data_IF_340107487048
#
_entry.id   IF_340107487048
#
_cell.length_a   1.000
_cell.length_b   1.000
_cell.length_c   1.000
_cell.angle_alpha   90.00
_cell.angle_beta   90.00
_cell.angle_gamma   90.00
#
_symmetry.space_group_name_H-M   'P 1'
#
loop_
_entity.id
_entity.type
_entity.pdbx_description
1 polymer ?
#
# COMPACT_ATOMS: atom_id res chain seq x y z
N UNK A 1 -0.95 2.69 -22.14
CA UNK A 1 -1.04 4.02 -22.08
C UNK A 1 -1.32 4.18 -20.82
N UNK A 2 -1.00 4.21 -19.85
CA UNK A 2 -1.71 4.71 -18.11
C UNK A 2 -2.57 5.85 -18.79
N UNK A 3 -3.41 6.20 -18.29
CA UNK A 3 -4.50 7.16 -18.31
C UNK A 3 -4.43 8.54 -17.55
N UNK A 4 -3.98 9.41 -17.17
CA UNK A 4 -3.64 11.16 -17.26
C UNK A 4 -4.28 11.01 -15.43
N UNK A 5 -5.31 9.98 -15.39
CA UNK A 5 -5.92 9.74 -14.11
C UNK A 5 -5.27 9.03 -12.98
N UNK A 6 -3.90 8.51 -13.39
CA UNK A 6 -3.14 7.41 -12.78
C UNK A 6 -1.62 8.12 -12.32
N UNK A 7 -1.30 9.35 -12.34
CA UNK A 7 -0.16 9.92 -12.00
C UNK A 7 -0.03 10.07 -10.84
N UNK A 8 0.80 9.29 -9.61
CA UNK A 8 0.82 9.76 -8.27
C UNK A 8 1.38 11.29 -8.19
N UNK A 9 1.12 11.84 -6.90
CA UNK A 9 1.43 13.14 -6.32
C UNK A 9 2.92 12.74 -5.44
N UNK A 10 3.28 11.50 -4.95
CA UNK A 10 4.46 11.31 -4.36
C UNK A 10 5.69 11.12 -5.37
N UNK A 11 6.69 12.29 -4.93
CA UNK A 11 7.61 12.00 -5.41
C UNK A 11 8.96 10.89 -4.88
N UNK A 12 9.00 9.69 -5.57
CA UNK A 12 9.92 8.55 -4.78
C UNK A 12 11.37 8.90 -4.97
N UNK A 13 11.62 9.72 -5.11
CA UNK A 13 13.29 10.06 -4.66
C UNK A 13 13.44 10.84 -3.43
N UNK A 14 14.55 10.74 -3.09
CA UNK A 14 15.14 11.27 -1.33
C UNK A 14 15.78 13.01 -2.01
N UNK A 15 14.97 13.74 -0.72
CA UNK A 15 15.07 14.95 -0.21
C UNK A 15 16.68 15.78 -0.82
N UNK A 16 17.82 15.12 -0.10
CA UNK A 16 18.91 14.57 -0.87
C UNK A 16 19.35 14.73 -2.33
N UNK A 17 19.23 13.90 -2.91
CA UNK A 17 19.24 13.57 -4.17
C UNK A 17 18.38 14.49 -5.06
N UNK A 18 16.80 15.50 -4.89
CA UNK A 18 16.50 16.57 -5.58
C UNK A 18 17.52 17.46 -5.02
N UNK A 19 17.79 18.45 -3.99
CA UNK A 19 18.37 19.20 -3.75
C UNK A 19 20.21 18.91 -4.43
N UNK A 20 20.51 17.95 -4.76
CA UNK A 20 21.64 17.50 -5.41
C UNK A 20 21.80 17.70 -6.97
N UNK A 21 20.44 17.62 -7.35
CA UNK A 21 20.29 17.44 -9.22
C UNK A 21 19.47 19.27 -9.31
N UNK A 22 18.97 20.04 -8.22
CA UNK A 22 18.59 21.16 -8.46
C UNK A 22 19.90 22.32 -8.78
N UNK A 23 21.00 21.62 -7.75
CA UNK A 23 22.06 22.41 -7.51
C UNK A 23 23.21 22.13 -8.68
N UNK A 24 22.96 21.53 -9.16
CA UNK A 24 24.13 20.89 -10.25
C UNK A 24 23.51 21.56 -11.48
N UNK A 25 21.87 22.30 -11.66
CA UNK A 25 21.62 22.70 -12.95
C UNK A 25 22.50 23.90 -13.22
N UNK A 26 22.99 24.62 -14.60
CA UNK A 26 23.86 25.34 -15.24
C UNK A 26 23.32 26.51 -15.07
N UNK A 27 21.88 27.29 -14.44
CA UNK A 27 21.74 28.54 -14.22
C UNK A 27 22.42 28.66 -12.11
N UNK A 28 22.84 27.49 -11.61
CA UNK A 28 23.32 28.00 -10.64
C UNK A 28 24.44 27.93 -10.32
N UNK A 29 24.85 29.44 -9.75
CA UNK A 29 26.57 30.03 -9.49
C UNK A 29 26.35 29.25 -8.28
N UNK A 30 27.58 29.15 -7.71
CA UNK A 30 28.63 28.50 -6.60
C UNK A 30 27.99 29.74 -5.15
N UNK A 31 27.76 30.92 -5.15
CA UNK A 31 27.14 32.04 -4.40
C UNK A 31 25.38 31.34 -4.15
N UNK A 32 24.87 31.47 -4.78
CA UNK A 32 23.50 30.78 -5.09
C UNK A 32 23.13 29.27 -4.51
N UNK A 33 24.37 28.55 -4.87
CA UNK A 33 23.97 27.23 -4.64
C UNK A 33 24.18 27.22 -2.85
N UNK A 34 25.14 27.83 -2.67
CA UNK A 34 25.42 28.11 -0.77
C UNK A 34 24.19 28.62 -0.20
N UNK A 35 23.44 29.68 -0.81
CA UNK A 35 22.18 30.59 -0.11
C UNK A 35 20.92 29.02 0.16
N UNK A 36 20.86 28.54 -1.46
CA UNK A 36 19.45 27.87 -1.51
C UNK A 36 20.20 26.64 -0.71
N UNK A 37 21.14 25.50 -0.66
CA UNK A 37 21.42 24.80 0.54
C UNK A 37 20.73 25.45 2.48
N UNK A 38 21.52 26.95 2.15
CA UNK A 38 21.03 27.41 3.73
C UNK A 38 19.52 27.16 3.83
N UNK A 39 18.84 27.75 2.93
CA UNK A 39 17.36 27.91 3.08
C UNK A 39 16.82 26.51 2.89
N UNK A 40 17.28 25.67 2.02
CA UNK A 40 16.84 24.38 2.36
C UNK A 40 16.83 23.73 3.71
N UNK A 41 18.13 23.56 4.44
CA UNK A 41 18.26 23.62 5.46
C UNK A 41 17.58 24.32 7.25
N UNK A 42 17.28 25.44 6.56
CA UNK A 42 16.38 26.04 7.64
C UNK A 42 14.82 25.33 7.10
N UNK A 43 14.48 25.35 5.99
CA UNK A 43 13.27 24.88 6.21
C UNK A 43 12.83 23.29 5.89
N UNK A 44 14.09 22.37 6.25
CA UNK A 44 13.97 21.33 6.72
C UNK A 44 13.96 21.28 8.43
N UNK A 45 15.09 22.34 9.37
CA UNK A 45 14.81 22.41 10.33
C UNK A 45 13.40 22.56 11.23
N UNK A 46 12.43 23.51 10.37
CA UNK A 46 10.99 24.18 10.50
C UNK A 46 10.36 22.83 10.70
N UNK A 47 10.59 21.99 9.26
CA UNK A 47 9.22 20.97 9.18
C UNK A 47 9.56 19.77 10.18
N UNK A 48 10.68 19.47 9.92
CA UNK A 48 11.35 18.47 11.32
C UNK A 48 10.72 18.94 12.99
N UNK A 49 10.80 20.19 13.16
CA UNK A 49 10.21 20.45 14.49
C UNK A 49 8.53 20.35 14.20
N UNK A 50 8.01 20.31 13.35
CA UNK A 50 6.34 20.75 13.69
C UNK A 50 5.69 19.06 13.32
N UNK A 51 6.50 17.84 12.26
CA UNK A 51 6.67 16.85 12.34
C UNK A 51 6.88 16.01 13.70
N UNK A 52 7.84 16.33 14.88
CA UNK A 52 8.26 16.11 15.77
C UNK A 52 6.62 16.18 16.61
N UNK A 53 6.02 17.55 17.03
CA UNK A 53 5.00 17.51 17.80
C UNK A 53 3.97 16.43 17.26
N UNK A 54 3.96 16.63 16.13
CA UNK A 54 2.68 15.68 15.27
C UNK A 54 2.81 14.26 15.73
N UNK A 55 3.34 13.97 15.59
CA UNK A 55 4.27 12.20 15.72
C UNK A 55 4.27 12.18 17.16
N UNK A 56 4.64 12.84 18.10
CA UNK A 56 4.58 12.59 19.84
C UNK A 56 2.78 12.71 19.86
N UNK A 57 2.25 13.49 19.93
CA UNK A 57 0.51 13.59 19.92
C UNK A 57 0.46 12.38 19.64
N UNK A 58 0.60 11.88 17.98
CA UNK A 58 -0.09 10.65 17.66
C UNK A 58 0.75 9.70 18.28
N UNK A 59 1.58 9.32 19.05
CA UNK A 59 2.27 8.68 19.87
C UNK A 59 1.68 8.22 21.11
N UNK A 60 1.16 9.47 22.22
CA UNK A 60 0.52 9.29 23.15
C UNK A 60 -0.87 9.10 23.09
N UNK A 61 -1.53 9.22 22.02
CA UNK A 61 -2.92 8.88 21.51
C UNK A 61 -3.09 7.23 21.36
N UNK A 62 -2.26 6.41 20.75
CA UNK A 62 -1.62 4.86 19.64
C UNK A 62 -1.34 4.49 21.32
N UNK A 63 -0.48 4.77 22.45
CA UNK A 63 -0.34 4.15 23.22
C UNK A 63 -1.88 3.49 23.98
N UNK A 64 -2.61 3.71 23.66
CA UNK A 64 -3.59 3.42 24.33
C UNK A 64 -4.53 2.64 23.32
N UNK A 65 -4.26 2.52 21.68
CA UNK A 65 -4.72 1.76 20.86
C UNK A 65 -4.02 0.82 20.75
N UNK A 66 -2.86 0.60 21.51
CA UNK A 66 -1.87 -0.19 21.04
C UNK A 66 -1.99 -1.54 21.38
N UNK A 67 -2.11 -2.74 20.18
CA UNK A 67 -2.99 -3.67 20.46
C UNK A 67 -1.77 -5.18 21.43
N UNK A 68 -0.49 -4.61 21.83
CA UNK A 68 0.23 -5.07 22.67
C UNK A 68 0.23 -4.55 24.11
N UNK A 69 -0.05 -3.30 24.24
CA UNK A 69 0.16 -2.90 25.48
C UNK A 69 -1.20 -2.63 26.29
N UNK A 70 -2.34 -1.58 25.57
CA UNK A 70 -3.45 -0.93 26.63
C UNK A 70 -4.69 -1.51 25.25
N UNK A 71 -5.41 -3.12 25.80
CA UNK A 71 -6.31 -2.98 25.28
C UNK A 71 -8.07 -2.43 25.25
N UNK A 72 -8.51 -1.34 25.80
CA UNK A 72 -9.14 -0.85 26.07
C UNK A 72 -9.45 0.27 25.09
N UNK A 73 -8.99 0.27 23.54
CA UNK A 73 -9.46 1.55 22.60
C UNK A 73 -10.74 1.81 22.52
N UNK A 74 -11.43 2.86 23.27
CA UNK A 74 -13.05 3.01 22.64
C UNK A 74 -12.59 3.43 21.52
N UNK A 75 -13.45 3.53 20.29
CA UNK A 75 -14.22 3.88 19.46
C UNK A 75 -13.77 5.71 19.09
N UNK A 76 -14.23 6.88 20.10
CA UNK A 76 -14.13 7.95 19.91
C UNK A 76 -12.53 8.17 20.02
N UNK A 77 -11.67 7.51 20.76
CA UNK A 77 -9.77 7.55 20.56
C UNK A 77 -9.49 7.17 19.41
N UNK A 78 -10.14 6.08 18.53
CA UNK A 78 -9.53 5.67 17.16
C UNK A 78 -9.80 6.86 16.48
N UNK A 79 -11.10 7.15 16.52
CA UNK A 79 -11.41 7.95 15.49
C UNK A 79 -10.69 9.41 15.47
N UNK A 80 -10.38 9.67 17.15
CA UNK A 80 -9.63 11.23 17.21
C UNK A 80 -8.25 10.62 16.70
N UNK A 81 -7.33 10.21 16.89
CA UNK A 81 -6.03 9.11 16.14
C UNK A 81 -5.99 9.82 14.82
N UNK A 82 -7.45 8.52 14.19
CA UNK A 82 -7.19 9.03 12.56
C UNK A 82 -7.53 9.97 12.03
N UNK A 83 -8.19 10.50 12.72
CA UNK A 83 -8.46 12.17 12.11
C UNK A 83 -7.21 12.64 12.06
N UNK A 84 -6.50 13.08 13.17
CA UNK A 84 -5.07 13.21 13.04
C UNK A 84 -4.12 12.85 12.19
N UNK A 85 -4.05 11.15 12.09
CA UNK A 85 -3.28 10.37 10.75
C UNK A 85 -3.51 10.95 9.77
N UNK A 86 -4.71 10.82 9.42
CA UNK A 86 -5.28 11.49 8.16
C UNK A 86 -4.53 12.40 7.49
N UNK A 87 -4.79 13.43 8.53
CA UNK A 87 -3.85 15.01 7.98
C UNK A 87 -2.19 14.30 7.53
N UNK A 88 -1.94 13.93 9.14
CA UNK A 88 0.03 13.02 8.00
C UNK A 88 -0.25 12.51 6.90
N UNK A 89 -1.29 11.85 6.68
CA UNK A 89 -1.04 10.99 5.35
C UNK A 89 -1.19 11.93 3.94
N UNK A 90 -2.28 12.84 4.20
CA UNK A 90 -2.81 13.94 3.15
C UNK A 90 -1.56 14.71 2.79
N UNK A 91 -0.41 14.76 3.70
CA UNK A 91 0.95 16.01 3.85
C UNK A 91 1.98 14.47 2.74
N UNK A 92 2.04 13.74 3.35
CA UNK A 92 2.80 12.23 2.74
C UNK A 92 2.16 12.05 1.13
N UNK A 93 1.14 12.64 0.80
CA UNK A 93 0.80 12.31 -0.65
C UNK A 93 -0.14 10.53 -0.73
N UNK A 94 -0.48 10.43 0.76
CA UNK A 94 -1.59 8.81 0.59
C UNK A 94 -2.85 9.20 0.35
N UNK A 95 -3.19 7.95 -0.55
CA UNK A 95 -4.32 7.90 -0.89
C UNK A 95 -5.10 7.20 -0.50
N UNK A 96 -6.36 6.77 -0.09
CA UNK A 96 -7.63 6.11 0.30
C UNK A 96 -7.62 4.99 -0.93
N UNK A 97 -7.11 3.32 -0.26
CA UNK A 97 -7.30 2.58 -1.82
C UNK A 97 -9.29 2.45 -1.36
N UNK A 98 -9.72 2.88 -2.78
CA UNK A 98 -11.59 2.70 -3.18
C UNK A 98 -12.16 1.43 -2.78
N UNK A 99 -13.21 0.95 -2.52
CA UNK A 99 -13.86 0.06 -2.84
C UNK A 99 -13.87 -0.44 -4.19
N UNK A 100 -13.74 0.69 -5.08
CA UNK A 100 -13.84 0.02 -6.54
C UNK A 100 -12.21 -0.75 -6.49
N UNK A 101 -11.46 -0.46 -6.34
CA UNK A 101 -9.97 -0.81 -6.09
C UNK A 101 -9.91 -1.98 -6.08
N UNK A 102 -10.31 -2.16 -4.76
CA UNK A 102 -9.85 -3.41 -3.45
C UNK A 102 -11.12 -4.61 -4.27
N UNK A 103 -11.94 -4.17 -5.02
CA UNK A 103 -13.38 -5.17 -5.37
C UNK A 103 -12.17 -5.34 -6.92
N UNK A 104 -12.26 -4.49 -7.63
CA UNK A 104 -10.80 -4.85 -8.84
C UNK A 104 -9.62 -5.84 -8.60
N UNK A 105 -9.22 -5.63 -7.52
CA UNK A 105 -8.09 -6.69 -6.66
C UNK A 105 -8.91 -7.95 -6.93
N UNK A 106 -9.64 -8.11 -6.05
CA UNK A 106 -10.38 -9.31 -5.54
C UNK A 106 -11.11 -9.92 -7.22
N UNK A 107 -11.52 -9.29 -7.81
CA UNK A 107 -11.87 -9.98 -9.39
C UNK A 107 -10.29 -10.07 -10.50
N UNK A 108 -9.64 -9.18 -10.41
CA UNK A 108 -8.22 -9.48 -11.32
C UNK A 108 -7.36 -10.37 -10.95
N UNK A 109 -7.57 -11.55 -10.27
CA UNK A 109 -6.66 -12.82 -9.86
C UNK A 109 -6.08 -13.62 -11.26
N UNK A 110 -4.76 -12.60 -11.59
CA UNK A 110 -4.34 -12.86 -12.86
C UNK A 110 -2.97 -13.74 -12.32
N UNK A 111 -2.29 -13.56 -11.55
CA UNK A 111 -0.71 -14.18 -11.08
C UNK A 111 -0.33 -15.04 -10.32
N UNK A 112 -1.65 -15.28 -9.14
CA UNK A 112 -1.18 -16.80 -8.73
C UNK A 112 -1.93 -17.94 -8.96
N UNK A 113 -1.77 -18.92 -8.86
CA UNK A 113 -2.53 -20.28 -8.52
C UNK A 113 -4.06 -20.53 -7.46
N UNK A 114 -3.83 -19.77 -6.71
CA UNK A 114 -5.09 -19.75 -5.24
C UNK A 114 -5.28 -18.33 -4.84
N UNK A 115 -6.65 -17.91 -4.94
CA UNK A 115 -7.25 -16.89 -4.72
C UNK A 115 -7.64 -16.88 -2.52
N UNK A 116 -7.33 -15.86 -2.07
CA UNK A 116 -7.65 -15.40 -0.87
C UNK A 116 -8.69 -15.03 -0.60
N UNK A 117 -9.75 -15.09 -0.15
CA UNK A 117 -11.20 -14.74 0.40
C UNK A 117 -10.81 -14.30 1.65
N UNK A 118 -10.73 -12.82 1.47
CA UNK A 118 -10.80 -11.97 2.78
C UNK A 118 -12.34 -11.92 3.48
N UNK A 119 -12.33 -12.38 5.09
CA UNK A 119 -13.36 -11.88 5.86
C UNK A 119 -13.54 -10.63 5.61
N UNK A 120 -14.23 -9.53 5.29
CA UNK A 120 -14.06 -8.17 5.86
C UNK A 120 -15.19 -7.80 6.56
N UNK A 121 -15.93 -8.88 7.11
CA UNK A 121 -17.15 -8.46 7.82
C UNK A 121 -16.55 -8.21 9.38
N UNK A 122 -15.38 -9.02 9.68
CA UNK A 122 -14.71 -9.20 11.06
C UNK A 122 -14.27 -8.13 11.18
N UNK A 123 -13.90 -6.93 10.77
CA UNK A 123 -13.33 -6.33 11.50
C UNK A 123 -14.34 -4.91 11.38
N UNK A 124 -13.91 -3.89 12.63
CA UNK A 124 -14.71 -3.22 13.01
C UNK A 124 -14.43 -1.64 12.35
N UNK A 125 -13.11 -1.47 12.06
CA UNK A 125 -12.20 -0.18 11.47
C UNK A 125 -11.48 -1.31 10.09
N UNK A 126 -11.84 -0.66 9.42
CA UNK A 126 -10.41 -0.95 7.92
C UNK A 126 -10.88 0.12 7.29
N UNK A 127 -9.76 0.12 6.85
CA UNK A 127 -8.61 1.05 6.07
C UNK A 127 -7.77 0.73 5.31
N UNK A 128 -7.32 0.97 4.01
CA UNK A 128 -6.39 0.90 3.33
C UNK A 128 -6.15 2.10 2.61
N UNK A 129 -4.46 2.38 2.49
CA UNK A 129 -3.93 3.56 1.99
C UNK A 129 -2.84 3.20 1.03
N UNK A 130 -2.39 3.75 0.13
CA UNK A 130 -1.83 3.61 -0.69
C UNK A 130 -0.99 4.95 -1.13
N UNK A 131 0.07 4.62 -1.77
CA UNK A 131 1.35 5.23 -1.61
C UNK A 131 2.24 5.10 -2.93
N UNK A 132 2.13 6.04 -3.95
CA UNK A 132 2.97 5.63 -5.39
C UNK A 132 2.75 4.41 -5.73
N UNK A 133 3.28 4.53 -7.15
CA UNK A 133 2.56 3.36 -8.23
C UNK A 133 4.12 3.08 -8.69
N UNK A 134 4.62 1.72 -8.62
CA UNK A 134 5.43 0.80 -9.88
C UNK A 134 5.26 -0.45 -10.69
N UNK A 135 6.09 0.03 -11.85
CA UNK A 135 5.94 -1.09 -12.58
C UNK A 135 6.83 -2.50 -11.74
N UNK A 136 6.45 -3.59 -12.11
CA UNK A 136 6.99 -4.99 -11.36
C UNK A 136 7.00 -5.81 -12.94
N UNK A 137 7.75 -6.95 -12.61
CA UNK A 137 7.46 -7.67 -13.36
C UNK A 137 7.83 -9.49 -12.61
N UNK A 138 7.26 -10.54 -12.65
CA UNK A 138 7.22 -11.06 -11.67
C UNK A 138 7.38 -12.73 -12.80
N UNK A 139 7.66 -13.66 -12.40
CA UNK A 139 7.92 -15.32 -12.96
C UNK A 139 7.09 -16.38 -12.44
N UNK A 140 5.99 -16.36 -13.45
CA UNK A 140 5.31 -17.75 -13.17
C UNK A 140 6.17 -19.05 -13.34
N UNK A 141 5.53 -20.05 -13.19
CA UNK A 141 6.22 -21.11 -13.34
C UNK A 141 5.69 -22.17 -14.37
N UNK A 142 5.42 -22.56 -15.46
CA UNK A 142 4.42 -23.11 -16.17
C UNK A 142 5.28 -24.70 -16.76
N UNK A 143 4.55 -25.97 -17.42
CA UNK A 143 5.00 -27.17 -17.63
C UNK A 143 6.32 -27.30 -16.19
N UNK A 144 5.08 -27.81 -15.62
CA UNK A 144 5.73 -28.45 -14.51
C UNK A 144 7.29 -27.62 -13.99
N UNK A 145 7.14 -26.52 -13.94
CA UNK A 145 8.75 -25.65 -13.63
C UNK A 145 9.80 -25.57 -14.38
N UNK A 146 9.21 -25.96 -15.97
CA UNK A 146 10.03 -26.04 -16.76
C UNK A 146 10.36 -24.69 -17.56
N UNK A 147 9.21 -24.05 -17.30
CA UNK A 147 9.32 -22.81 -18.28
C UNK A 147 9.17 -21.40 -17.11
N UNK A 148 9.69 -20.37 -17.37
CA UNK A 148 9.21 -19.33 -17.09
C UNK A 148 8.05 -17.84 -17.64
N UNK A 149 7.52 -17.99 -17.49
CA UNK A 149 6.64 -16.65 -18.16
C UNK A 149 6.55 -15.79 -17.41
N UNK A 150 7.20 -14.84 -17.81
CA UNK A 150 7.34 -13.43 -17.22
C UNK A 150 5.58 -12.59 -17.34
N UNK A 151 5.22 -11.85 -15.91
CA UNK A 151 3.99 -11.26 -15.69
C UNK A 151 4.55 -10.12 -15.83
N UNK A 152 4.12 -9.00 -16.50
CA UNK A 152 4.03 -7.44 -16.06
C UNK A 152 3.00 -7.08 -15.19
N UNK A 153 3.11 -6.01 -14.51
CA UNK A 153 2.17 -5.29 -13.86
C UNK A 153 2.34 -4.32 -12.97
N UNK A 154 1.14 -3.57 -12.19
CA UNK A 154 1.67 -2.56 -11.34
C UNK A 154 1.46 -3.10 -10.02
N UNK A 155 2.18 -2.26 -9.34
CA UNK A 155 2.12 -2.51 -7.97
C UNK A 155 2.19 -1.48 -7.15
N UNK A 156 1.32 -1.29 -5.99
CA UNK A 156 1.55 0.15 -5.16
C UNK A 156 3.12 0.60 -4.47
N UNK A 157 3.92 1.66 -4.31
CA UNK A 157 4.99 1.45 -3.81
C UNK A 157 4.86 0.90 -2.33
N UNK A 158 4.41 1.42 -1.66
CA UNK A 158 3.36 1.25 -0.37
C UNK A 158 1.97 1.11 -0.23
N UNK A 159 1.33 -0.02 0.65
CA UNK A 159 0.05 -0.20 1.02
C UNK A 159 0.21 0.56 2.71
N UNK A 160 -0.66 0.95 3.22
CA UNK A 160 -0.75 1.35 4.57
C UNK A 160 -2.30 0.72 5.07
N UNK A 161 -2.10 -0.67 6.09
CA UNK A 161 -3.09 -0.83 6.58
C UNK A 161 -3.42 -0.59 7.66
N UNK A 162 -4.90 -0.30 8.26
CA UNK A 162 -5.42 0.24 9.30
C UNK A 162 -6.86 -0.88 9.69
N UNK A 163 -6.29 -1.66 10.60
CA UNK A 163 -7.74 -2.68 11.26
C UNK A 163 -8.04 -2.70 12.62
N UNK A 164 -9.05 -2.82 12.77
CA UNK A 164 -9.55 -3.22 14.24
C UNK A 164 -10.60 -4.40 13.85
N UNK A 165 -10.70 -5.40 14.38
CA UNK A 165 -11.28 -6.15 14.69
C UNK A 165 -12.31 -6.05 15.36
N UNK A 166 -13.62 -7.13 15.53
CA UNK A 166 -14.82 -6.55 16.17
C UNK A 166 -14.58 -7.84 17.34
N UNK A 167 -15.34 -7.12 18.27
CA UNK A 167 -14.58 -8.27 19.92
C UNK A 167 -15.44 -9.17 20.23
N UNK A 168 -14.95 -9.68 20.60
CA UNK A 168 -15.21 -11.47 20.79
C UNK A 168 -17.29 -12.05 20.81
N UNK A 169 -17.30 -11.26 21.05
CA UNK A 169 -19.18 -10.89 21.46
C UNK A 169 -19.57 -11.18 20.34
N UNK A 170 -19.42 -10.52 19.14
CA UNK A 170 -19.77 -10.52 17.83
C UNK A 170 -19.51 -11.71 17.33
N UNK A 171 -18.33 -12.45 17.26
CA UNK A 171 -18.18 -13.94 16.94
C UNK A 171 -18.48 -14.90 17.08
N UNK A 172 -19.48 -14.68 18.40
CA UNK A 172 -20.21 -15.50 19.53
C UNK A 172 -21.43 -15.67 18.71
N UNK A 173 -22.19 -14.04 19.00
CA UNK A 173 -23.21 -14.25 17.99
C UNK A 173 -23.47 -14.44 16.44
N UNK A 174 -22.44 -14.64 15.61
CA UNK A 174 -22.46 -15.07 14.36
C UNK A 174 -22.22 -16.28 14.23
N UNK A 175 -21.79 -17.46 15.45
CA UNK A 175 -21.32 -18.68 15.75
C UNK A 175 -20.09 -18.88 14.64
N UNK A 176 -18.88 -17.86 14.83
CA UNK A 176 -17.96 -17.74 14.23
C UNK A 176 -16.60 -18.05 14.87
N UNK A 177 -16.60 -18.09 16.33
CA UNK A 177 -15.91 -18.31 16.76
C UNK A 177 -14.42 -19.13 16.33
N UNK A 178 -14.34 -19.62 15.93
CA UNK A 178 -13.39 -20.27 15.19
C UNK A 178 -12.41 -19.53 14.69
N UNK A 179 -12.67 -18.23 13.68
CA UNK A 179 -12.17 -17.78 13.36
C UNK A 179 -11.55 -15.77 13.95
N UNK A 180 -12.10 -16.18 15.45
CA UNK A 180 -11.44 -15.34 16.15
C UNK A 180 -10.06 -15.29 16.61
N UNK A 181 -9.57 -13.94 16.69
CA UNK A 181 -8.33 -13.85 16.56
C UNK A 181 -7.60 -14.03 17.96
N UNK A 182 -8.42 -14.31 18.89
CA UNK A 182 -8.16 -13.95 20.33
C UNK A 182 -7.23 -12.89 20.60
N UNK A 183 -6.30 -12.58 20.88
CA UNK A 183 -5.40 -11.80 21.80
C UNK A 183 -4.87 -10.62 20.80
N UNK A 184 -5.39 -11.23 19.24
CA UNK A 184 -4.84 -10.37 18.24
C UNK A 184 -6.61 -9.60 17.80
N UNK A 185 -7.62 -9.74 18.15
CA UNK A 185 -8.13 -9.03 18.09
C UNK A 185 -8.76 -7.67 18.81
N UNK A 186 -7.64 -7.15 19.59
CA UNK A 186 -7.68 -6.23 20.49
C UNK A 186 -7.24 -4.97 19.98
N UNK A 187 -7.65 -3.72 20.20
CA UNK A 187 -6.61 -2.43 19.74
C UNK A 187 -7.03 -2.10 18.26
N UNK A 188 -5.95 -1.55 17.56
CA UNK A 188 -5.67 -0.77 16.24
C UNK A 188 -4.78 -1.66 15.78
N UNK A 189 -4.60 -1.91 14.89
CA UNK A 189 -3.46 -2.66 14.32
C UNK A 189 -3.22 -1.49 12.90
N UNK A 190 -1.97 -1.46 13.05
CA UNK A 190 -1.16 -0.69 11.67
C UNK A 190 -0.33 -1.44 11.18
N UNK A 191 -0.10 -1.87 9.96
CA UNK A 191 0.80 -2.63 8.96
C UNK A 191 0.97 -1.55 8.03
N UNK A 192 2.46 -1.37 7.31
CA UNK A 192 3.26 -0.66 6.54
C UNK A 192 4.01 -1.81 5.20
N UNK A 193 3.24 -1.94 4.03
CA UNK A 193 3.67 -3.02 3.37
C UNK A 193 4.92 -2.39 2.25
N UNK A 194 5.79 -3.09 1.59
CA UNK A 194 6.13 -2.59 0.73
C UNK A 194 5.72 -3.22 -0.81
N UNK A 195 5.81 -2.87 -2.14
CA UNK A 195 5.78 -3.86 -3.70
C UNK A 195 4.65 -4.51 -3.75
N UNK A 196 3.14 -3.98 -2.98
CA UNK A 196 2.45 -4.82 -3.14
C UNK A 196 1.27 -4.70 -4.83
N UNK A 197 1.24 -6.23 -5.14
CA UNK A 197 0.72 -5.79 -6.66
C UNK A 197 -0.63 -5.39 -6.61
N UNK A 198 -1.22 -4.21 -7.45
CA UNK A 198 -2.60 -3.48 -7.14
C UNK A 198 -3.84 -4.99 -7.38
N UNK A 199 -3.30 -5.80 -7.79
CA UNK A 199 -4.56 -7.55 -8.52
C UNK A 199 -3.76 -8.15 -7.01
N UNK A 200 -3.36 -7.97 -6.31
CA UNK A 200 -3.36 -9.00 -4.74
C UNK A 200 -3.21 -8.76 -3.57
N UNK A 201 -4.32 -7.71 -3.48
CA UNK A 201 -3.80 -6.31 -1.90
C UNK A 201 -4.97 -7.79 -0.80
N UNK A 202 -5.78 -8.60 -1.24
CA UNK A 202 -5.38 -9.78 -0.61
C UNK A 202 -5.32 -10.37 0.39
N UNK A 203 -3.71 -10.26 0.05
CA UNK A 203 -2.51 -11.24 0.50
C UNK A 203 -2.03 -10.54 1.80
N UNK A 204 -2.09 -9.03 1.66
CA UNK A 204 -2.02 -8.67 2.82
C UNK A 204 -2.66 -7.96 4.15
N UNK A 205 -4.05 -9.17 3.86
CA UNK A 205 -4.68 -9.59 4.70
C UNK A 205 -4.77 -10.97 5.83
N UNK A 206 -4.67 -10.58 7.37
CA UNK A 206 -4.07 -11.56 8.24
C UNK A 206 -5.54 -12.84 8.41
N UNK A 207 -6.41 -11.77 7.51
CA UNK A 207 -7.86 -13.25 7.71
C UNK A 207 -8.48 -13.95 6.75
N UNK A 208 -7.21 -14.46 5.97
CA UNK A 208 -7.61 -14.56 5.05
C UNK A 208 -7.88 -16.45 4.61
N UNK A 209 -8.73 -16.92 4.10
CA UNK A 209 -8.78 -18.26 3.40
C UNK A 209 -8.97 -18.88 2.45
N UNK A 210 -7.82 -19.53 1.99
CA UNK A 210 -7.56 -19.97 0.85
C UNK A 210 -9.13 -20.55 -0.35
N UNK A 211 -9.08 -20.26 -0.84
CA UNK A 211 -10.43 -20.67 -1.86
C UNK A 211 -9.73 -21.72 -3.30
N UNK A 212 -10.36 -22.65 -3.66
CA UNK A 212 -9.73 -23.19 -4.90
C UNK A 212 -10.13 -22.44 -6.41
N UNK A 213 -9.31 -21.82 -7.05
CA UNK A 213 -10.01 -21.31 -8.29
C UNK A 213 -10.83 -22.51 -9.22
N UNK A 214 -11.88 -21.63 -9.73
CA UNK A 214 -13.15 -22.25 -10.50
C UNK A 214 -12.29 -23.27 -11.65
N UNK A 215 -11.33 -23.13 -12.13
CA UNK A 215 -10.60 -24.07 -12.79
C UNK A 215 -10.18 -25.23 -12.53
N UNK A 216 -9.46 -25.02 -11.33
CA UNK A 216 -8.73 -26.63 -10.27
C UNK A 216 -10.01 -26.75 -9.75
N UNK A 217 -11.07 -26.49 -9.40
CA UNK A 217 -12.38 -26.84 -9.06
C UNK A 217 -12.68 -27.79 -9.78
N UNK A 218 -13.13 -27.63 -11.07
CA UNK A 218 -13.17 -28.03 -12.30
C UNK A 218 -12.44 -29.71 -12.40
N UNK A 219 -11.22 -29.43 -13.01
CA UNK A 219 -10.35 -30.84 -12.37
C UNK A 219 -10.21 -31.61 -11.80
N UNK A 220 -10.79 -31.51 -10.73
CA UNK A 220 -10.60 -32.19 -9.48
C UNK A 220 -12.50 -32.74 -9.79
N UNK A 221 -13.26 -31.74 -9.68
CA UNK A 221 -14.61 -32.63 -10.17
C UNK A 221 -15.32 -33.14 -11.01
N UNK A 222 -15.04 -32.75 -12.22
CA UNK A 222 -15.13 -34.10 -13.55
C UNK A 222 -14.57 -35.03 -13.78
N UNK A 223 -13.54 -35.12 -13.46
CA UNK A 223 -13.18 -36.58 -13.65
C UNK A 223 -13.47 -37.57 -12.24
N UNK A 224 -13.76 -37.05 -11.50
CA UNK A 224 -14.75 -38.03 -10.05
C UNK A 224 -16.03 -37.86 -10.42
N UNK A 225 -16.34 -36.52 -10.78
CA UNK A 225 -17.97 -37.10 -11.18
C UNK A 225 -18.29 -38.21 -12.36
N UNK A 226 -17.15 -38.24 -13.42
CA UNK A 226 -17.17 -38.83 -14.85
C UNK A 226 -16.86 -40.60 -14.37
N UNK A 227 -15.74 -40.57 -13.30
CA UNK A 227 -15.81 -41.80 -12.61
C UNK A 227 -17.19 -42.39 -11.98
N UNK A 228 -17.66 -41.91 -11.06
CA UNK A 228 -18.99 -42.30 -10.47
C UNK A 228 -19.90 -42.57 -11.34
N UNK A 229 -19.79 -41.33 -12.28
CA UNK A 229 -20.80 -41.88 -13.38
C UNK A 229 -21.51 -43.80 -14.07
N UNK A 230 -19.37 -43.44 -14.60
CA UNK A 230 -19.07 -44.82 -15.15
C UNK A 230 -19.10 -45.94 -14.05
N UNK A 231 -18.91 -45.97 -12.78
CA UNK A 231 -18.79 -47.27 -11.78
C UNK A 231 -20.94 -47.58 -11.83
N UNK A 232 -21.90 -46.00 -11.60
CA UNK A 232 -23.30 -46.38 -11.90
C UNK A 232 -24.11 -46.84 -13.10
N UNK A 233 -22.77 -46.83 -14.32
CA UNK A 233 -23.95 -46.98 -15.56
C UNK A 233 -22.98 -48.49 -15.73
N UNK A 234 -22.05 -49.04 -15.40
CA UNK A 234 -21.61 -50.15 -15.54
C UNK A 234 -22.01 -51.14 -14.44
N UNK A 235 -22.22 -51.23 -13.20
CA UNK A 235 -22.37 -51.50 -12.29
C UNK A 235 -23.72 -51.43 -10.97
N UNK A 236 -24.19 -50.24 -12.07
CA UNK A 236 -25.79 -50.45 -11.46
C UNK A 236 -26.82 -51.32 -11.60
N UNK A 237 -26.55 -52.05 -13.23
CA UNK A 237 -27.85 -53.37 -13.36
C UNK A 237 -27.81 -54.33 -11.95
N UNK A 238 -26.39 -54.48 -11.69
CA UNK A 238 -25.90 -55.52 -10.57
C UNK A 238 -26.10 -55.13 -9.58
N UNK A 239 -26.35 -53.65 -9.10
CA UNK A 239 -26.97 -53.55 -7.93
C UNK A 239 -27.87 -53.68 -7.84
N UNK A 240 -29.02 -53.36 -8.35
CA UNK A 240 -30.01 -53.43 -8.51
C UNK A 240 -31.11 -54.55 -8.11
N UNK A 241 -30.32 -56.04 -8.90
CA UNK A 241 -30.93 -57.23 -8.63
C UNK A 241 -30.80 -58.11 -10.38
N UNK A 242 -30.57 -57.55 -11.66
CA UNK A 242 -30.48 -57.59 -12.52
C UNK A 242 -29.35 -58.62 -13.17
N UNK A 243 -29.08 -59.97 -13.51
CA UNK A 243 -28.72 -60.87 -13.63
C UNK A 243 -27.13 -60.58 -13.83
N UNK A 244 -26.19 -60.75 -13.74
CA UNK A 244 -24.61 -60.66 -13.83
C UNK A 244 -24.12 -61.54 -15.20
N UNK A 245 -23.92 -60.49 -16.15
CA UNK A 245 -22.69 -61.13 -17.03
C UNK A 245 -21.70 -60.98 -16.44
N UNK A 246 -20.66 -61.88 -17.40
CA UNK A 246 -19.64 -62.16 -16.93
C UNK A 246 -18.37 -60.96 -16.32
N UNK A 247 -18.89 -60.17 -14.93
CA UNK A 247 -18.30 -58.79 -14.53
C UNK A 247 -17.42 -59.42 -13.42
N UNK A 248 -16.39 -59.05 -13.75
CA UNK A 248 -15.35 -59.52 -12.85
C UNK A 248 -15.05 -58.98 -11.82
N UNK A 249 -15.32 -59.25 -10.46
CA UNK A 249 -15.52 -58.49 -9.35
C UNK A 249 -13.94 -57.53 -9.25
N UNK A 250 -12.78 -58.19 -10.11
CA UNK A 250 -11.22 -57.55 -9.79
C UNK A 250 -11.30 -56.16 -10.39
N UNK A 251 -12.08 -56.14 -11.68
CA UNK A 251 -12.57 -54.89 -12.00
C UNK A 251 -13.15 -54.18 -11.45
N UNK A 252 -14.31 -54.28 -10.83
CA UNK A 252 -14.94 -53.30 -9.97
C UNK A 252 -13.94 -52.82 -8.64
N UNK A 253 -13.25 -53.78 -8.21
CA UNK A 253 -12.57 -53.26 -6.72
C UNK A 253 -11.08 -52.45 -7.91
N UNK A 254 -10.63 -52.49 -9.19
CA UNK A 254 -9.97 -52.18 -9.34
C UNK A 254 -10.28 -50.59 -10.22
N UNK A 255 -11.52 -50.07 -10.31
CA UNK A 255 -11.86 -49.53 -10.76
C UNK A 255 -12.47 -48.22 -9.51
N UNK A 256 -12.87 -48.79 -8.48
CA UNK A 256 -13.13 -48.20 -7.10
C UNK A 256 -11.63 -47.89 -6.62
N UNK A 257 -11.10 -48.72 -6.51
CA UNK A 257 -9.69 -48.23 -5.99
C UNK A 257 -8.71 -47.20 -6.83
N UNK A 258 -9.05 -47.26 -8.36
CA UNK A 258 -8.25 -46.29 -8.88
C UNK A 258 -8.69 -44.89 -8.84
N UNK A 259 -10.42 -45.01 -8.72
CA UNK A 259 -11.05 -43.85 -7.99
C UNK A 259 -10.69 -43.00 -7.29
N UNK A 260 -10.48 -44.09 -5.79
CA UNK A 260 -10.19 -43.75 -4.73
C UNK A 260 -8.86 -43.08 -4.41
N UNK A 261 -7.41 -43.83 -5.34
CA UNK A 261 -6.29 -43.69 -5.08
C UNK A 261 -6.56 -41.90 -6.17
N UNK A 262 -7.33 -41.74 -6.97
CA UNK A 262 -6.68 -40.31 -7.83
C UNK A 262 -7.62 -39.44 -6.83
N UNK A 263 -8.71 -39.73 -6.29
CA UNK A 263 -9.31 -39.00 -5.41
C UNK A 263 -8.34 -38.57 -4.29
N UNK A 264 -7.87 -39.47 -3.76
CA UNK A 264 -6.82 -39.41 -2.49
C UNK A 264 -5.44 -38.24 -3.10
N UNK A 265 -4.93 -38.63 -4.16
CA UNK A 265 -4.07 -37.73 -4.64
C UNK A 265 -4.16 -36.44 -5.25
N UNK A 266 -5.36 -36.22 -5.24
CA UNK A 266 -6.11 -35.01 -6.01
C UNK A 266 -5.93 -33.84 -5.06
N UNK A 267 -6.49 -34.58 -3.34
CA UNK A 267 -7.04 -34.15 -2.53
C UNK A 267 -5.56 -33.61 -2.04
N UNK A 268 -4.83 -34.23 -1.90
CA UNK A 268 -3.08 -34.15 -0.89
C UNK A 268 -2.68 -32.99 -2.16
N UNK A 269 -2.42 -33.04 -3.49
CA UNK A 269 -1.57 -31.94 -4.07
C UNK A 269 -2.81 -30.90 -3.74
N UNK A 270 -3.72 -30.92 -4.12
CA UNK A 270 -4.20 -29.45 -3.38
C UNK A 270 -3.91 -29.12 -2.06
N UNK A 271 -3.66 -30.24 -0.69
CA UNK A 271 -2.97 -29.32 0.48
C UNK A 271 -1.79 -29.14 0.15
N UNK A 272 -0.77 -29.71 -0.34
CA UNK A 272 0.77 -29.56 -0.77
C UNK A 272 0.64 -27.99 -1.63
N UNK A 273 0.01 -27.48 -2.44
CA UNK A 273 -0.22 -26.57 -2.91
C UNK A 273 -0.64 -25.13 -2.34
N UNK A 274 -1.65 -25.30 -1.16
CA UNK A 274 -2.37 -24.78 -0.26
C UNK A 274 -1.49 -24.13 0.41
N UNK A 275 -0.67 -25.22 1.12
CA UNK A 275 0.52 -25.08 2.30
C UNK A 275 1.83 -24.46 1.62
N UNK A 276 1.81 -24.86 0.42
CA UNK A 276 3.30 -23.81 -0.23
C UNK A 276 2.81 -22.63 -0.62
N UNK A 277 1.43 -22.05 -1.02
CA UNK A 277 1.17 -21.18 -1.28
C UNK A 277 0.83 -20.34 0.04
N UNK A 278 0.56 -20.25 1.10
CA UNK A 278 0.57 -19.45 2.41
C UNK A 278 2.37 -19.79 3.29
N UNK A 279 2.74 -20.62 2.67
CA UNK A 279 4.20 -20.40 2.95
C UNK A 279 5.00 -18.97 2.30
N UNK A 280 4.25 -19.34 1.18
CA UNK A 280 5.02 -18.13 0.03
C UNK A 280 4.47 -16.59 0.44
N UNK A 281 3.09 -16.55 0.51
CA UNK A 281 2.44 -15.05 1.20
C UNK A 281 3.46 -14.91 2.10
N UNK A 282 3.10 -15.51 3.22
CA UNK A 282 3.88 -14.97 5.06
C UNK A 282 5.45 -14.98 4.32
N UNK A 283 6.42 -15.42 3.92
CA UNK A 283 8.00 -15.38 3.30
C UNK A 283 7.51 -13.54 3.02
N UNK A 284 6.79 -13.46 1.62
CA UNK A 284 6.89 -12.32 1.04
C UNK A 284 6.13 -11.06 1.63
N UNK A 285 5.44 -11.05 2.64
CA UNK A 285 4.79 -10.14 4.06
C UNK A 285 5.80 -10.10 5.37
N UNK A 286 6.66 -11.29 5.15
CA UNK A 286 8.08 -10.79 6.20
C UNK A 286 8.92 -9.61 5.45
N UNK A 287 8.93 -10.09 3.81
CA UNK A 287 10.06 -9.35 3.68
C UNK A 287 9.58 -8.28 2.63
N UNK A 288 8.34 -7.63 2.72
CA UNK A 288 7.82 -6.73 2.27
C UNK A 288 7.00 -6.24 3.38
N UNK A 289 6.85 -6.22 4.99
CA UNK A 289 6.46 -5.44 5.63
C UNK A 289 7.84 -4.27 6.32
N UNK A 290 7.57 -3.06 6.47
CA UNK A 290 8.57 -2.08 6.76
C UNK A 290 7.96 -1.38 7.92
N UNK A 291 6.60 -1.57 8.65
CA UNK A 291 6.77 -1.16 9.77
C UNK A 291 5.48 -1.49 10.78
N UNK A 292 5.18 -2.21 11.79
CA UNK A 292 4.13 -2.42 12.16
C UNK A 292 3.51 -1.71 13.23
N UNK A 293 2.17 -1.44 13.99
CA UNK A 293 1.79 -0.23 14.84
C UNK A 293 2.43 0.98 15.26
N UNK A 294 3.01 1.38 16.41
CA UNK A 294 3.66 2.66 16.49
C UNK A 294 4.80 3.30 15.90
N UNK A 295 5.18 2.16 15.40
CA UNK A 295 6.85 1.99 14.00
C UNK A 295 5.88 2.88 13.16
N UNK A 296 4.83 2.68 12.63
CA UNK A 296 4.15 2.69 11.14
C UNK A 296 4.25 4.45 11.64
N UNK A 297 3.29 5.36 12.84
CA UNK A 297 3.37 6.63 12.96
C UNK A 297 4.99 6.67 12.29
N UNK A 298 6.10 6.51 12.94
CA UNK A 298 7.43 7.17 12.42
C UNK A 298 7.33 7.11 11.07
N UNK A 299 6.92 6.14 10.00
CA UNK A 299 7.90 5.63 9.13
C UNK A 299 6.95 6.91 8.17
N UNK A 300 5.73 6.90 8.71
CA UNK A 300 4.25 7.80 7.68
C UNK A 300 4.60 9.29 7.78
N UNK A 301 5.27 9.93 9.52
CA UNK A 301 5.58 11.18 9.42
C UNK A 301 6.65 11.17 8.83
N UNK A 302 7.95 10.63 8.75
CA UNK A 302 9.10 10.86 8.41
C UNK A 302 9.20 10.95 6.38
N UNK A 303 7.92 9.89 5.92
CA UNK A 303 7.64 9.99 4.46
C UNK A 303 6.99 11.22 4.33
N UNK A 304 5.80 11.79 5.38
CA UNK A 304 5.19 12.97 5.15
C UNK A 304 5.69 14.35 4.72
N UNK A 305 6.89 14.46 6.32
CA UNK A 305 8.01 15.30 6.34
C UNK A 305 8.96 15.72 4.95
N UNK A 306 9.36 14.37 4.58
CA UNK A 306 10.12 14.18 2.92
C UNK A 306 9.14 15.16 1.71
N UNK A 307 8.31 14.86 1.52
CA UNK A 307 7.42 14.87 0.76
C UNK A 307 7.20 16.56 0.81
N UNK A 308 6.81 17.16 1.70
CA UNK A 308 6.50 18.03 2.65
C UNK A 308 7.54 19.45 2.17
N UNK A 309 8.88 19.06 2.65
CA UNK A 309 10.34 20.02 2.23
C UNK A 309 10.79 19.57 0.81
N UNK A 310 10.08 18.54 -0.10
CA UNK A 310 10.67 18.28 -1.56
C UNK A 310 9.81 19.29 -2.36
N UNK A 311 8.58 19.35 -2.27
CA UNK A 311 7.33 19.95 -2.77
C UNK A 311 7.73 21.56 -2.48
N UNK A 312 7.66 21.88 -1.22
CA UNK A 312 8.56 23.66 -0.83
C UNK A 312 9.83 24.20 -1.51
N UNK A 313 10.82 23.02 -1.26
CA UNK A 313 12.01 23.33 -2.19
C UNK A 313 11.79 23.66 -3.77
N UNK A 314 10.88 22.75 -4.02
CA UNK A 314 10.57 22.67 -5.64
C UNK A 314 10.10 24.23 -6.39
N UNK A 315 9.09 24.19 -5.22
CA UNK A 315 8.39 25.71 -6.20
C UNK A 315 9.01 27.13 -5.59
N UNK A 316 10.02 26.65 -4.53
CA UNK A 316 10.57 27.87 -4.53
C UNK A 316 11.87 28.23 -5.31
N UNK A 317 12.80 27.18 -5.91
CA UNK A 317 13.69 26.96 -6.42
C UNK A 317 13.53 27.41 -7.95
N UNK A 318 12.55 27.28 -8.32
CA UNK A 318 11.94 27.38 -9.56
C UNK A 318 11.19 28.71 -9.84
N UNK A 319 10.68 29.41 -8.54
CA UNK A 319 10.07 30.55 -8.99
C UNK A 319 11.21 31.59 -8.47
N UNK A 320 12.33 30.87 -7.35
CA UNK A 320 13.36 31.93 -8.39
C UNK A 320 14.34 32.28 -9.05
N UNK A 321 14.63 30.97 -9.61
CA UNK A 321 15.76 30.93 -11.04
C UNK A 321 15.04 31.75 -12.23
N UNK A 322 14.13 31.33 -12.29
CA UNK A 322 13.02 31.39 -13.22
C UNK A 322 12.11 33.00 -13.13
N UNK A 323 12.42 33.42 -12.12
CA UNK A 323 11.58 34.83 -11.87
C UNK A 323 11.24 35.67 -12.91
N UNK A 324 11.84 36.00 -14.15
CA UNK A 324 11.53 36.89 -15.30
C UNK A 324 10.32 36.05 -15.89
N UNK A 325 10.25 34.87 -15.78
CA UNK A 325 8.98 34.14 -16.63
C UNK A 325 7.74 34.57 -16.37
N UNK A 326 7.55 35.03 -15.00
CA UNK A 326 6.40 35.36 -14.87
C UNK A 326 5.26 34.00 -14.06
N UNK A 327 5.76 33.01 -13.69
CA UNK A 327 4.77 31.73 -13.49
C UNK A 327 3.98 32.12 -13.07
N UNK A 328 2.62 31.71 -13.68
CA UNK A 328 1.26 30.92 -12.72
C UNK A 328 1.31 29.87 -12.18
N UNK A 329 -0.08 28.91 -11.62
CA UNK A 329 -0.26 28.11 -10.74
C UNK A 329 0.81 27.15 -11.90
N UNK A 330 -0.46 26.82 -12.62
CA UNK A 330 -0.42 25.81 -13.67
C UNK A 330 1.30 25.76 -14.38
N UNK A 331 1.96 26.86 -14.86
CA UNK A 331 3.06 26.88 -15.60
C UNK A 331 3.86 26.68 -14.70
N UNK A 332 3.82 27.31 -13.47
CA UNK A 332 4.97 26.02 -12.37
C UNK A 332 4.95 24.96 -12.30
N UNK A 333 4.09 24.14 -12.00
CA UNK A 333 3.52 22.86 -11.96
C UNK A 333 4.14 21.86 -13.02
N UNK A 334 3.59 22.09 -14.69
CA UNK A 334 4.22 21.71 -16.03
C UNK A 334 5.81 22.07 -15.76
N UNK A 335 6.07 22.76 -15.37
CA UNK A 335 7.56 22.77 -15.36
C UNK A 335 8.46 22.07 -14.37
N UNK A 336 7.96 21.65 -13.12
CA UNK A 336 8.10 20.98 -12.37
C UNK A 336 8.06 19.70 -12.59
N UNK A 337 7.35 19.54 -13.07
CA UNK A 337 6.62 17.75 -13.42
C UNK A 337 7.54 17.26 -14.61
N UNK A 338 7.71 18.46 -15.63
CA UNK A 338 8.92 18.63 -16.65
C UNK A 338 9.98 18.24 -15.88
N UNK A 339 10.84 18.64 -15.49
CA UNK A 339 11.94 19.14 -14.89
C UNK A 339 12.18 17.46 -13.95
N UNK A 340 11.18 16.93 -13.35
CA UNK A 340 11.52 15.80 -12.25
C UNK A 340 11.17 14.34 -13.42
N UNK A 341 10.19 14.45 -14.50
CA UNK A 341 10.21 13.86 -15.83
C UNK A 341 11.82 13.68 -16.57
N UNK A 342 12.80 14.56 -16.94
CA UNK A 342 13.41 15.19 -17.20
C UNK A 342 14.87 14.36 -16.64
N UNK A 343 14.71 14.69 -15.61
CA UNK A 343 15.88 14.51 -15.00
C UNK A 343 16.23 13.40 -14.35
N UNK A 344 14.99 12.34 -13.42
CA UNK A 344 15.01 11.02 -13.23
C UNK A 344 13.89 10.05 -13.99
N UNK A 345 13.58 10.50 -14.74
CA UNK A 345 12.76 9.28 -15.89
C UNK A 345 11.27 9.11 -15.08
N UNK A 346 10.85 10.10 -14.06
CA UNK A 346 9.68 9.36 -13.67
C UNK A 346 8.44 10.23 -13.36
N UNK A 347 7.24 10.26 -13.58
CA UNK A 347 6.13 10.89 -13.76
C UNK A 347 5.35 11.07 -12.38
N UNK A 348 5.17 12.64 -12.15
CA UNK A 348 4.32 12.94 -11.18
C UNK A 348 3.21 13.79 -11.15
N UNK A 349 2.52 14.53 -10.45
CA UNK A 349 1.18 15.21 -10.69
C UNK A 349 1.53 16.32 -9.14
N UNK A 350 2.34 17.02 -9.66
CA UNK A 350 2.84 18.27 -8.36
C UNK A 350 1.59 18.86 -7.93
N UNK A 351 2.26 18.57 -6.38
CA UNK A 351 1.46 19.47 -4.95
C UNK A 351 1.53 20.60 -5.22
N UNK A 352 1.28 21.46 -6.47
CA UNK A 352 2.15 22.97 -6.63
C UNK A 352 0.80 23.74 -5.72
N UNK A 353 -0.13 23.45 -5.53
CA UNK A 353 -1.15 24.10 -4.84
C UNK A 353 -0.91 24.26 -3.30
N UNK A 354 -0.17 22.97 -2.67
CA UNK A 354 -0.08 22.92 -1.63
C UNK A 354 1.63 23.14 -1.08
N UNK A 355 2.27 23.31 -1.77
CA UNK A 355 3.61 23.74 -1.97
C UNK A 355 4.07 25.23 -2.22
N UNK A 356 2.43 25.73 -2.87
CA UNK A 356 2.69 27.55 -2.76
C UNK A 356 2.19 27.97 -1.24
N UNK A 357 1.32 27.42 -0.86
CA UNK A 357 0.14 27.36 0.64
C UNK A 357 1.80 27.45 1.31
N UNK A 358 2.26 26.30 1.69
CA UNK A 358 3.19 26.12 2.61
C UNK A 358 4.18 27.50 2.61
N UNK A 359 4.57 27.96 1.17
CA UNK A 359 5.45 29.17 0.92
C UNK A 359 5.06 30.83 1.13
N UNK A 360 3.54 30.19 1.49
CA UNK A 360 2.79 31.44 1.34
C UNK A 360 2.52 31.87 3.55
N UNK A 361 2.26 30.42 3.77
CA UNK A 361 2.80 30.38 5.16
C UNK A 361 3.89 30.86 6.04
N UNK A 362 4.78 30.19 5.43
CA UNK A 362 5.88 30.64 5.91
C UNK A 362 6.53 32.22 5.23
N UNK A 363 5.59 33.31 4.59
CA UNK A 363 5.65 34.60 4.29
C UNK A 363 6.97 34.78 3.36
N UNK A 364 7.01 33.45 2.47
CA UNK A 364 8.20 33.33 1.54
C UNK A 364 7.49 33.75 0.19
N UNK A 365 6.37 33.86 -0.38
CA UNK A 365 5.62 33.61 -1.30
C UNK A 365 5.19 35.22 -1.40
N UNK A 366 5.50 35.73 -2.94
CA UNK A 366 4.97 37.27 -3.11
C UNK A 366 4.12 36.92 -4.31
N UNK A 367 2.14 37.52 -4.39
CA UNK A 367 1.64 37.22 -5.69
C UNK A 367 1.51 38.38 -5.80
N UNK A 368 1.23 39.01 -7.33
CA UNK A 368 0.87 39.97 -7.77
C UNK A 368 0.34 39.78 -9.20
N UNK A 369 -0.88 40.41 -9.32
CA UNK A 369 -1.68 40.54 -11.01
C UNK A 369 -1.38 39.22 -11.55
N UNK A 370 -1.81 38.00 -10.69
CA UNK A 370 -1.69 36.07 -11.08
C UNK A 370 -0.24 35.66 -11.36
N UNK A 371 0.46 36.59 -11.15
CA UNK A 371 1.94 36.67 -11.60
C UNK A 371 2.69 35.90 -9.92
N UNK A 372 3.13 34.68 -10.19
CA UNK A 372 3.61 34.15 -8.21
C UNK A 372 5.24 34.15 -8.32
N UNK A 373 5.52 34.42 -7.16
CA UNK A 373 7.07 35.11 -6.98
C UNK A 373 7.72 34.60 -5.70
N UNK A 374 8.88 34.53 -5.42
CA UNK A 374 9.68 33.95 -4.00
C UNK A 374 10.46 34.96 -3.89
N UNK A 375 10.47 35.39 -2.69
CA UNK A 375 11.55 36.48 -1.94
C UNK A 375 12.85 36.10 -1.89
N UNK A 376 14.03 36.92 -2.02
CA UNK A 376 15.26 36.41 -2.41
C UNK A 376 16.14 35.84 -1.11
N UNK A 377 16.82 34.81 -2.03
CA UNK A 377 17.58 33.81 -0.39
C UNK A 377 17.84 34.35 0.84
N UNK A 378 18.62 35.63 0.97
CA UNK A 378 18.92 36.68 1.90
C UNK A 378 17.82 36.89 2.73
N UNK A 379 16.74 37.88 1.76
CA UNK A 379 15.49 37.93 2.45
C UNK A 379 14.76 36.95 3.44
N UNK A 380 14.61 35.12 2.66
CA UNK A 380 14.00 34.27 3.26
C UNK A 380 14.22 33.60 4.04
N UNK A 381 15.99 34.06 4.39
CA UNK A 381 16.81 33.41 5.24
C UNK A 381 16.24 34.14 6.59
N UNK A 382 16.18 35.49 6.46
CA UNK A 382 15.97 36.55 7.83
C UNK A 382 14.74 35.95 8.28
N UNK A 383 13.77 35.88 7.38
CA UNK A 383 12.57 35.28 7.56
C UNK A 383 12.53 33.96 8.66
N UNK A 384 13.11 33.11 7.82
CA UNK A 384 12.91 31.68 8.64
C UNK A 384 13.50 31.71 9.85
N UNK A 385 14.66 32.36 10.52
CA UNK A 385 15.26 32.40 11.37
C UNK A 385 14.43 33.15 12.28
N UNK A 386 13.72 34.27 12.05
CA UNK A 386 13.02 34.92 12.56
C UNK A 386 11.65 33.79 13.01
N UNK A 387 11.51 32.83 12.22
CA UNK A 387 10.15 32.28 12.43
C UNK A 387 10.39 30.84 13.76
N UNK A 388 11.40 30.76 13.48
CA UNK A 388 12.57 29.61 14.32
C UNK A 388 12.72 30.08 15.71
N UNK A 389 13.33 31.24 15.55
CA UNK A 389 13.31 31.94 17.29
C UNK A 389 12.39 32.39 17.89
N UNK A 390 10.99 32.58 17.58
CA UNK A 390 9.88 32.99 17.49
C UNK A 390 8.96 31.31 17.88
N UNK A 391 9.82 30.32 17.63
CA UNK A 391 9.50 29.22 18.13
C UNK A 391 8.46 28.67 19.71
N UNK A 392 9.57 29.18 20.45
CA UNK A 392 10.48 28.73 21.74
C UNK A 392 10.36 30.74 22.82
N UNK A 393 9.07 31.21 22.91
CA UNK A 393 9.17 32.42 23.14
C UNK A 393 9.39 32.32 24.90
N UNK A 394 10.09 31.79 25.70
CA UNK A 394 10.83 31.58 26.79
C UNK A 394 10.75 33.50 27.39
N UNK A 395 10.60 34.09 26.88
CA UNK A 395 11.00 35.62 27.35
C UNK A 395 9.74 36.10 27.67
N UNK A 396 9.44 36.23 28.92
CA UNK A 396 8.54 37.56 29.35
C UNK A 396 9.24 39.40 29.36
#
# INVERSE_FOLDING_TARGET
MADLKDVPCYIPISRSRVKDALIAMDIVDKDLAKELKQVSQMLEALWHHNSQTTQEKLKSIYEHLDPFEHPHGTLPRVQHFLKIFDGVLKDGNWLPITDEELKEAIEGEDVFPISLDVRFDEFLEMRLYKLGVMPFTTFRKAFFGLKKIPIEGIAYDRVLQVIQYKEEEWFKANKRMKNFPGKDARGLHMHLFKSVPKLDLETIFPNTTPNMRGIDRLKILAPALAGIVTIAVKFGPILFGDTPGDTNLSLILGTLVGLFTYMLRSYLAYRKTKESYLAQVSKDLYFKGQANNSAVINFVTDLSEEQEVKEAILAYFFLLVEADHGHTIESLDDRVEKWISDTFGIKVDFEVQDALKKLSELGLLEEANDVISVVPPKKALKILDRIWDEIYNFGE
#
